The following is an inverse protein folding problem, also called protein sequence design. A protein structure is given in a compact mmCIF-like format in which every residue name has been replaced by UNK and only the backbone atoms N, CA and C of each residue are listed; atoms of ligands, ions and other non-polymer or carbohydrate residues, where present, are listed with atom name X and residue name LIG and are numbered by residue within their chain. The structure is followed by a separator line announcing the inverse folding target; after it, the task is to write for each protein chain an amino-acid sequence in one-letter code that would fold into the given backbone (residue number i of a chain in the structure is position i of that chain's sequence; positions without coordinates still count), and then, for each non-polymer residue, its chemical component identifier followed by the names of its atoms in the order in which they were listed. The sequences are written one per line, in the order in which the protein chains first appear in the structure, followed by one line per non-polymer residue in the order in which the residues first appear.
data_IF_122059098906
#
_entry.id   IF_122059098906
#
_cell.length_a   1.000
_cell.length_b   1.000
_cell.length_c   1.000
_cell.angle_alpha   90.00
_cell.angle_beta   90.00
_cell.angle_gamma   90.00
#
_symmetry.space_group_name_H-M   'P 1'
#
loop_
_entity.id
_entity.type
_entity.pdbx_description
1 polymer ?
#
# COMPACT_ATOMS: atom_id res chain seq x y z
N UNK A 1 12.49 0.92 9.40
CA UNK A 1 12.12 2.35 9.34
C UNK A 1 11.17 2.53 8.01
N UNK A 2 10.21 3.50 8.04
CA UNK A 2 9.68 3.39 6.37
C UNK A 2 9.93 5.19 6.73
N UNK A 3 10.33 5.46 5.24
CA UNK A 3 10.53 7.25 5.08
C UNK A 3 9.88 7.13 3.82
N UNK A 4 9.04 8.54 3.61
CA UNK A 4 8.58 9.08 2.48
C UNK A 4 8.82 10.20 2.10
N UNK A 5 9.50 10.31 1.10
CA UNK A 5 9.82 12.51 0.76
C UNK A 5 9.40 12.15 -0.50
N UNK A 6 8.79 13.81 -0.38
CA UNK A 6 7.79 14.54 -1.40
C UNK A 6 7.04 13.67 -2.43
N UNK A 7 6.39 12.54 -1.88
CA UNK A 7 5.70 11.81 -2.64
C UNK A 7 4.41 12.04 -3.32
N UNK A 8 4.51 12.12 -4.90
CA UNK A 8 3.24 12.77 -5.90
C UNK A 8 2.94 11.42 -6.60
N UNK A 9 1.72 11.95 -6.62
CA UNK A 9 1.09 10.89 -7.77
C UNK A 9 -0.55 12.24 -8.48
N UNK A 10 -0.18 11.95 -10.23
CA UNK A 10 -1.43 12.24 -10.64
C UNK A 10 -1.97 11.48 -11.63
N UNK A 11 -3.71 11.05 -11.86
CA UNK A 11 -4.01 10.75 -12.56
C UNK A 11 -4.67 11.04 -14.30
N UNK A 12 -4.45 10.72 -14.85
CA UNK A 12 -4.87 11.61 -16.15
C UNK A 12 -6.57 11.47 -16.35
N UNK A 13 -7.14 12.42 -16.70
CA UNK A 13 -8.29 12.56 -16.93
C UNK A 13 -8.81 12.13 -18.29
N UNK A 14 -9.75 11.11 -18.41
CA UNK A 14 -10.38 10.26 -20.04
C UNK A 14 -10.40 11.33 -20.66
N UNK A 15 -10.17 11.20 -22.11
CA UNK A 15 -10.96 12.23 -23.18
C UNK A 15 -11.94 11.95 -23.82
N UNK A 16 -12.61 13.37 -22.91
CA UNK A 16 -13.97 13.59 -23.37
C UNK A 16 -14.74 13.79 -21.89
N UNK A 17 -14.22 13.09 -20.78
CA UNK A 17 -14.74 13.52 -19.59
C UNK A 17 -15.15 14.67 -19.13
N UNK A 18 -16.24 14.78 -19.10
CA UNK A 18 -16.97 16.51 -18.20
C UNK A 18 -16.55 16.62 -16.56
N UNK A 19 -15.50 17.83 -16.55
CA UNK A 19 -15.66 17.84 -15.11
C UNK A 19 -17.24 18.43 -14.74
N UNK A 20 -17.20 18.34 -13.68
CA UNK A 20 -18.25 19.41 -12.42
C UNK A 20 -18.13 20.62 -12.64
N UNK A 21 -18.94 21.34 -11.79
CA UNK A 21 -18.47 22.48 -11.41
C UNK A 21 -17.62 22.45 -10.42
N UNK A 22 -17.82 21.61 -9.48
CA UNK A 22 -17.41 21.18 -8.19
C UNK A 22 -15.96 20.70 -8.68
N UNK A 23 -15.20 19.84 -9.63
CA UNK A 23 -14.16 19.62 -9.61
C UNK A 23 -13.70 20.73 -10.49
N UNK A 24 -14.22 21.35 -11.06
CA UNK A 24 -13.45 22.90 -12.08
C UNK A 24 -12.95 23.36 -10.96
N UNK A 25 -13.41 23.80 -9.57
CA UNK A 25 -12.50 24.52 -8.71
C UNK A 25 -11.95 24.02 -7.54
N UNK A 26 -11.59 22.35 -7.58
CA UNK A 26 -10.88 21.97 -7.01
C UNK A 26 -9.62 22.15 -7.37
N UNK A 27 -8.53 22.54 -6.47
CA UNK A 27 -6.91 22.59 -7.27
C UNK A 27 -6.57 21.44 -7.40
N UNK A 28 -7.30 20.26 -6.51
CA UNK A 28 -6.13 18.79 -6.71
C UNK A 28 -6.29 18.64 -8.74
N UNK A 29 -7.34 19.34 -9.64
CA UNK A 29 -7.32 19.26 -10.80
C UNK A 29 -6.36 20.60 -11.57
N UNK A 30 -5.41 19.49 -11.96
CA UNK A 30 -4.26 20.70 -12.77
C UNK A 30 -4.52 20.16 -14.58
N UNK A 31 -5.37 21.07 -15.45
CA UNK A 31 -5.07 20.90 -16.80
C UNK A 31 -6.36 19.63 -16.98
N UNK A 32 -6.04 18.61 -17.51
CA UNK A 32 -6.67 17.46 -18.29
C UNK A 32 -5.90 15.98 -17.00
N UNK A 33 -5.68 17.02 -15.39
CA UNK A 33 -5.06 15.48 -14.60
C UNK A 33 -5.52 16.29 -13.51
N UNK A 34 -5.47 15.01 -12.64
CA UNK A 34 -6.46 14.79 -10.89
C UNK A 34 -4.84 14.62 -10.06
N UNK A 35 -4.57 15.21 -9.43
CA UNK A 35 -3.50 15.12 -8.28
C UNK A 35 -4.23 14.52 -6.65
N UNK A 36 -3.76 13.32 -6.89
CA UNK A 36 -4.29 12.42 -6.08
C UNK A 36 -3.33 12.67 -4.29
N UNK A 37 -1.97 12.48 -4.97
CA UNK A 37 -1.11 12.79 -3.90
C UNK A 37 -0.25 14.51 -4.24
N UNK A 38 0.10 14.89 -2.94
CA UNK A 38 0.86 16.12 -3.80
C UNK A 38 2.23 16.14 -2.15
N UNK A 39 3.45 16.19 -2.94
CA UNK A 39 4.64 16.49 -1.62
C UNK A 39 4.02 16.01 -0.34
N UNK A 40 3.69 14.60 -0.24
CA UNK A 40 3.41 14.03 0.57
C UNK A 40 5.10 13.65 1.47
N UNK A 41 5.46 14.25 2.53
CA UNK A 41 6.71 13.27 3.29
C UNK A 41 6.21 13.07 4.55
N UNK A 42 6.54 11.42 5.50
CA UNK A 42 6.83 11.47 6.79
C UNK A 42 7.56 10.30 6.91
N UNK A 43 7.92 9.98 7.67
CA UNK A 43 8.40 8.69 8.49
C UNK A 43 7.79 8.17 9.45
N UNK A 44 8.41 6.79 9.50
CA UNK A 44 7.67 5.65 10.51
C UNK A 44 8.37 4.79 11.31
N UNK A 45 9.00 4.80 12.37
CA UNK A 45 9.67 3.94 12.72
C UNK A 45 9.18 3.04 12.96
N UNK A 46 10.74 1.87 13.67
CA UNK A 46 10.01 -0.02 13.65
C UNK A 46 9.36 0.26 15.25
N UNK A 47 8.56 -0.63 15.14
CA UNK A 47 7.54 -0.38 16.09
C UNK A 47 6.30 0.16 16.21
N UNK A 48 6.55 1.42 15.13
CA UNK A 48 5.34 2.44 15.25
C UNK A 48 3.99 2.12 14.51
N UNK A 49 3.25 2.27 14.95
CA UNK A 49 1.89 2.51 13.73
C UNK A 49 1.50 3.87 13.70
N UNK A 50 1.57 3.98 12.60
CA UNK A 50 1.04 5.20 12.02
C UNK A 50 -0.47 5.55 11.23
N UNK A 51 -1.04 6.21 11.56
CA UNK A 51 -2.44 6.59 10.66
C UNK A 51 -2.43 7.53 9.54
N UNK A 52 -2.78 7.42 8.22
CA UNK A 52 -3.32 7.93 7.97
C UNK A 52 -4.82 8.78 7.76
N UNK A 53 -5.06 9.85 8.40
CA UNK A 53 -6.21 10.30 8.08
C UNK A 53 -6.77 11.69 7.13
N UNK A 54 -8.18 11.57 7.12
CA UNK A 54 -8.59 12.25 6.08
C UNK A 54 -9.71 11.99 5.22
N UNK A 55 -10.85 13.00 4.72
CA UNK A 55 -11.62 12.58 3.74
C UNK A 55 -11.74 11.61 3.00
N UNK A 56 -12.64 11.40 2.41
CA UNK A 56 -12.71 10.41 0.69
C UNK A 56 -11.94 11.07 -0.29
N UNK A 57 -11.18 10.84 -1.15
CA UNK A 57 -10.43 11.25 -2.04
C UNK A 57 -9.33 11.59 -1.59
N UNK A 58 -8.94 12.32 -0.22
CA UNK A 58 -7.14 13.04 0.24
C UNK A 58 -5.83 12.09 -0.01
N UNK A 59 -6.21 10.99 -1.00
CA UNK A 59 -5.20 10.39 -1.45
C UNK A 59 -4.90 9.12 -0.32
N UNK A 60 -5.28 8.71 0.63
CA UNK A 60 -4.71 8.15 1.88
C UNK A 60 -4.21 7.19 0.76
N UNK A 61 -5.52 6.18 0.17
CA UNK A 61 -5.32 4.77 -0.42
C UNK A 61 -4.07 4.52 -1.67
N UNK A 62 -4.08 5.66 -2.10
CA UNK A 62 -3.29 6.20 -3.27
C UNK A 62 -1.44 5.98 -2.46
N UNK A 63 -1.70 6.95 -1.60
CA UNK A 63 -0.11 6.33 -0.18
C UNK A 63 -0.05 5.23 -0.99
N UNK A 64 -0.74 4.77 0.32
CA UNK A 64 -0.48 3.14 0.87
C UNK A 64 -0.05 2.13 -0.44
N UNK A 65 -0.81 2.32 -1.31
CA UNK A 65 -0.86 1.66 -2.81
C UNK A 65 0.79 1.79 -3.69
N UNK A 66 1.56 3.49 -3.23
CA UNK A 66 2.52 3.17 -4.06
C UNK A 66 3.49 2.79 -2.64
N UNK A 67 3.24 3.22 -1.13
CA UNK A 67 3.99 2.17 -0.20
C UNK A 67 4.10 0.90 -0.64
N UNK A 68 3.05 -0.07 -0.85
CA UNK A 68 3.34 -1.48 -1.77
C UNK A 68 3.58 -1.86 -2.69
N UNK A 69 4.38 -0.30 -3.57
CA UNK A 69 4.41 -0.73 -5.10
C UNK A 69 3.50 -1.24 -5.78
N UNK A 70 2.22 -1.47 -5.68
CA UNK A 70 1.04 -1.54 -6.17
C UNK A 70 0.51 -0.42 -7.42
N UNK A 71 1.08 0.89 -6.73
CA UNK A 71 1.16 1.74 -7.66
C UNK A 71 2.46 2.59 -7.98
N UNK A 72 2.76 3.13 -9.17
CA UNK A 72 4.23 3.91 -9.42
C UNK A 72 4.03 4.97 -8.77
N UNK A 73 4.37 5.99 -8.11
CA UNK A 73 4.60 7.26 -7.95
C UNK A 73 5.09 7.68 -8.98
N UNK A 74 4.83 9.53 -9.23
CA UNK A 74 5.30 10.22 -10.42
C UNK A 74 6.47 11.05 -10.10
N UNK A 75 6.60 11.41 -8.76
CA UNK A 75 7.49 11.87 -8.64
C UNK A 75 7.97 11.33 -6.75
N UNK A 76 8.91 11.68 -6.39
CA UNK A 76 9.29 11.67 -4.54
C UNK A 76 10.33 9.82 -4.22
N UNK A 77 10.53 9.72 -3.15
CA UNK A 77 11.19 8.71 -2.69
C UNK A 77 10.34 7.54 -2.10
N UNK A 78 10.71 6.61 -1.41
CA UNK A 78 10.10 5.50 -0.35
C UNK A 78 11.40 4.69 0.27
N UNK A 79 11.67 4.72 1.28
CA UNK A 79 12.83 3.91 1.68
C UNK A 79 12.06 2.88 2.67
N UNK A 80 12.80 2.32 2.78
CA UNK A 80 12.54 0.65 4.27
C UNK A 80 14.15 0.87 4.87
N UNK A 81 14.44 1.07 5.47
CA UNK A 81 15.85 1.25 6.55
C UNK A 81 16.60 2.15 5.50
N UNK A 82 17.41 1.61 4.69
CA UNK A 82 18.75 2.09 3.86
C UNK A 82 18.15 1.61 1.92
N UNK A 83 17.26 1.00 2.24
CA UNK A 83 16.71 0.26 0.83
C UNK A 83 15.76 1.12 0.04
N UNK A 84 16.10 1.58 -1.06
CA UNK A 84 14.92 2.43 -2.09
C UNK A 84 14.01 1.68 -2.82
N UNK A 85 12.81 1.48 -2.09
CA UNK A 85 11.52 0.50 -2.73
C UNK A 85 11.36 0.79 -4.29
N UNK A 86 11.90 2.69 -5.13
CA UNK A 86 11.25 1.96 -6.36
C UNK A 86 12.33 1.61 -6.95
N UNK A 87 13.97 1.35 -6.30
CA UNK A 87 15.15 0.93 -7.30
C UNK A 87 14.99 -0.43 -7.10
N UNK A 88 14.08 -1.05 -6.37
CA UNK A 88 14.59 -2.53 -5.89
C UNK A 88 12.60 -3.11 -5.33
N UNK A 89 11.58 -2.77 -6.73
CA UNK A 89 9.97 -3.73 -5.92
C UNK A 89 9.76 -4.45 -5.21
N UNK A 90 10.88 -5.54 -6.09
CA UNK A 90 10.49 -6.76 -5.60
C UNK A 90 11.38 -7.45 -4.27
N UNK A 91 12.16 -6.89 -3.96
CA UNK A 91 12.83 -6.53 -2.36
C UNK A 91 11.93 -6.09 -1.69
N UNK A 92 11.45 -5.14 -1.77
CA UNK A 92 10.58 -3.91 -0.85
C UNK A 92 9.08 -5.01 -0.93
N UNK A 93 8.82 -5.60 -2.25
CA UNK A 93 7.58 -6.48 -1.54
C UNK A 93 7.99 -7.96 -0.46
N UNK A 94 8.69 -8.16 -0.49
CA UNK A 94 9.45 -9.09 0.83
C UNK A 94 9.59 -8.73 2.04
N UNK A 95 9.55 -7.47 2.03
CA UNK A 95 9.50 -7.09 3.33
C UNK A 95 7.68 -6.08 3.94
N UNK A 96 7.48 -5.92 3.10
CA UNK A 96 6.08 -5.14 3.21
C UNK A 96 4.48 -6.27 2.69
N UNK A 97 4.11 -5.82 3.88
CA UNK A 97 2.86 -6.77 3.69
C UNK A 97 1.30 -5.93 3.70
N UNK A 98 0.94 -6.26 2.47
CA UNK A 98 -0.23 -4.93 1.86
C UNK A 98 -1.38 -5.23 1.63
N UNK A 99 -2.60 -5.11 2.70
CA UNK A 99 -3.81 -5.66 2.71
C UNK A 99 -4.84 -4.53 2.33
N UNK A 100 -5.47 -4.92 1.15
CA UNK A 100 -6.49 -3.95 0.24
C UNK A 100 -7.85 -4.13 0.73
N UNK A 101 -8.30 -3.11 0.74
CA UNK A 101 -10.00 -3.42 1.34
C UNK A 101 -10.77 -4.42 0.53
N UNK A 102 -10.04 -4.75 -0.41
CA UNK A 102 -10.77 -6.42 -0.80
C UNK A 102 -10.08 -7.08 -0.84
N UNK A 103 -9.49 -8.35 0.48
CA UNK A 103 -9.09 -9.10 1.07
C UNK A 103 -8.21 -10.31 0.31
N UNK A 104 -8.82 -10.50 -1.40
CA UNK A 104 -8.23 -11.43 -1.84
C UNK A 104 -7.76 -12.42 -1.36
N UNK A 105 -9.05 -13.06 -0.83
CA UNK A 105 -8.84 -14.53 -0.33
C UNK A 105 -9.50 -15.35 -1.46
N UNK A 106 -9.20 -16.29 -1.47
CA UNK A 106 -9.68 -17.55 -2.26
C UNK A 106 -10.53 -18.61 -1.98
N UNK A 107 -11.88 -18.12 -1.87
CA UNK A 107 -13.06 -18.76 -0.95
C UNK A 107 -13.05 -20.44 -1.28
N UNK A 108 -12.68 -20.66 -2.16
CA UNK A 108 -12.55 -22.16 -2.14
C UNK A 108 -11.20 -23.16 -1.58
N UNK A 109 -10.45 -22.12 -0.55
CA UNK A 109 -9.62 -22.63 0.14
C UNK A 109 -10.32 -22.46 1.27
N UNK A 110 -9.71 -23.35 2.67
CA UNK A 110 -9.83 -22.93 3.95
C UNK A 110 -9.33 -21.70 4.76
N UNK A 111 -9.18 -21.16 5.89
CA UNK A 111 -8.78 -20.39 6.48
C UNK A 111 -7.08 -20.76 6.77
N UNK A 112 -6.86 -22.07 7.06
CA UNK A 112 -5.81 -22.35 6.97
C UNK A 112 -4.79 -22.69 5.47
N UNK A 113 -5.47 -23.31 4.31
CA UNK A 113 -4.80 -23.08 3.14
C UNK A 113 -4.39 -21.80 2.58
N UNK A 114 -5.50 -20.75 2.44
CA UNK A 114 -5.22 -19.36 2.38
C UNK A 114 -4.09 -18.89 3.13
N UNK A 115 -3.82 -18.81 4.55
CA UNK A 115 -2.35 -18.79 5.20
C UNK A 115 -0.94 -19.32 4.42
N UNK A 116 -1.36 -20.65 4.48
CA UNK A 116 -0.56 -21.60 3.62
C UNK A 116 -0.06 -21.06 2.43
N UNK A 117 -0.94 -20.59 1.87
CA UNK A 117 -0.61 -20.35 0.11
C UNK A 117 -0.18 -18.98 0.16
N UNK A 118 -0.62 -17.66 0.84
CA UNK A 118 0.60 -16.44 1.04
C UNK A 118 1.82 -17.02 1.27
N UNK A 119 1.77 -17.68 2.46
CA UNK A 119 3.35 -17.85 3.49
C UNK A 119 3.82 -18.52 2.05
N UNK A 120 3.96 -19.25 1.47
CA UNK A 120 4.90 -20.11 0.71
C UNK A 120 4.91 -18.82 -0.47
N UNK A 121 4.05 -18.39 -0.80
CA UNK A 121 4.23 -17.07 -1.69
C UNK A 121 5.21 -15.72 -1.66
N UNK A 122 5.69 -15.75 -0.59
CA UNK A 122 6.57 -15.17 0.57
C UNK A 122 7.63 -15.89 0.64
N UNK A 123 7.91 -16.85 0.31
CA UNK A 123 9.12 -17.69 0.45
C UNK A 123 9.24 -18.46 1.38
N UNK A 124 8.05 -18.46 3.10
CA UNK A 124 8.04 -18.94 3.68
C UNK A 124 8.30 -20.29 3.43
N UNK A 125 9.09 -21.28 4.49
CA UNK A 125 9.43 -22.24 4.02
C UNK A 125 8.33 -23.28 5.08
N UNK A 126 7.54 -24.82 4.69
CA UNK A 126 6.31 -25.35 5.44
C UNK A 126 6.77 -25.28 6.62
N UNK A 127 7.84 -25.37 7.62
CA UNK A 127 8.16 -25.55 8.91
C UNK A 127 7.72 -25.00 9.53
N UNK A 128 8.05 -23.27 9.21
CA UNK A 128 8.11 -22.35 9.77
C UNK A 128 5.93 -21.48 10.21
N UNK A 129 5.58 -22.21 8.44
CA UNK A 129 4.39 -21.87 8.74
C UNK A 129 3.23 -22.50 9.18
N UNK A 130 3.89 -23.84 9.91
CA UNK A 130 3.46 -24.97 11.06
C UNK A 130 3.73 -24.45 12.24
N UNK A 131 5.07 -24.23 12.86
CA UNK A 131 5.46 -23.87 13.90
C UNK A 131 4.66 -22.66 14.33
N UNK A 132 4.75 -21.28 13.91
CA UNK A 132 4.22 -20.24 14.15
C UNK A 132 2.65 -20.28 14.44
N UNK A 133 1.90 -20.98 13.31
CA UNK A 133 0.50 -20.65 13.32
C UNK A 133 0.07 -21.51 14.14
N UNK A 134 0.81 -22.49 15.46
CA UNK A 134 0.08 -23.27 15.91
C UNK A 134 0.74 -23.44 17.04
N UNK A 135 1.79 -22.30 17.52
CA UNK A 135 2.05 -21.93 18.85
C UNK A 135 2.01 -20.85 19.81
N UNK A 136 1.27 -20.22 19.31
CA UNK A 136 0.64 -19.05 19.73
C UNK A 136 -0.71 -19.27 20.26
N UNK A 137 -1.19 -19.62 20.78
CA UNK A 137 -2.27 -19.66 22.32
C UNK A 137 -3.45 -18.61 21.88
N UNK A 138 -4.19 -18.76 21.13
CA UNK A 138 -5.67 -18.36 21.03
C UNK A 138 -6.65 -18.78 20.79
N UNK A 139 -6.98 -20.06 21.51
CA UNK A 139 -8.14 -20.96 21.79
C UNK A 139 -8.01 -21.37 23.33
N UNK A 140 -7.69 -20.78 24.20
CA UNK A 140 -7.97 -21.30 26.04
C UNK A 140 -8.72 -19.87 26.47
N UNK A 141 -9.85 -19.35 26.22
CA UNK A 141 -10.77 -18.75 26.77
C UNK A 141 -11.98 -19.72 26.54
#
# INVERSE_FOLDING_TARGET
MIEIRQLAKAFALEKGQKLSEAELQDVRYTGRSFCSVRDVSFSCANGEVLGLLGPNGAGKTTTLRMLSTALKPDAGSILLGNEDVLKDPVLARRKIGFLSSSTGLYGRLTAFENVAYFARLHGMSELAAHSDLCEHRFWSI
#
